data_IF_128834421841
#
_entry.id   IF_128834421841
#
_cell.length_a   1.000
_cell.length_b   1.000
_cell.length_c   1.000
_cell.angle_alpha   90.00
_cell.angle_beta   90.00
_cell.angle_gamma   90.00
#
_symmetry.space_group_name_H-M   'P 1'
#
loop_
_entity.id
_entity.type
_entity.pdbx_description
1 polymer ?
#
# COMPACT_ATOMS: atom_id res chain seq x y z
N UNK A 1 0.97 4.17 -25.18
CA UNK A 1 1.57 5.15 -23.71
C UNK A 1 -0.26 6.24 -23.35
N UNK A 2 -0.88 5.85 -22.62
CA UNK A 2 -1.52 6.53 -21.86
C UNK A 2 -1.09 7.76 -21.20
N UNK A 3 -1.77 9.14 -21.28
CA UNK A 3 -1.08 10.31 -21.18
C UNK A 3 -2.36 10.54 -19.84
N UNK A 4 -1.79 10.66 -18.68
CA UNK A 4 -2.47 11.02 -17.57
C UNK A 4 -2.85 13.22 -17.77
N UNK A 5 -3.99 13.09 -17.42
CA UNK A 5 -4.29 14.85 -17.78
C UNK A 5 -4.56 15.26 -16.34
N UNK A 6 -4.65 14.29 -15.71
CA UNK A 6 -4.75 14.50 -14.13
C UNK A 6 -3.56 13.46 -13.34
N UNK A 7 -3.87 14.42 -12.30
CA UNK A 7 -2.58 13.55 -11.47
C UNK A 7 -3.46 11.76 -10.63
N UNK A 8 -2.96 11.15 -10.46
CA UNK A 8 -3.02 9.29 -10.08
C UNK A 8 -3.13 9.79 -8.59
N UNK A 9 -4.19 8.32 -8.22
CA UNK A 9 -4.30 8.17 -6.99
C UNK A 9 -3.58 6.91 -6.96
N UNK A 10 -2.76 6.56 -6.46
CA UNK A 10 -1.79 5.55 -6.11
C UNK A 10 -1.93 4.58 -4.45
N UNK A 11 -1.11 3.52 -4.27
CA UNK A 11 -1.26 3.42 -3.05
C UNK A 11 -2.61 3.14 -2.19
N UNK A 12 -3.59 2.36 -3.03
CA UNK A 12 -5.16 2.35 -2.43
C UNK A 12 -5.31 4.14 -1.83
N UNK A 13 -4.77 5.28 -2.21
CA UNK A 13 -5.70 6.09 -1.93
C UNK A 13 -4.39 6.94 -0.91
N UNK A 14 -2.93 6.39 -0.79
CA UNK A 14 -2.23 6.93 0.07
C UNK A 14 -1.71 8.04 -0.40
N UNK A 15 -1.61 7.95 -1.69
CA UNK A 15 -0.65 8.74 -2.09
C UNK A 15 -1.32 9.26 -3.18
N UNK A 16 -1.17 10.52 -3.83
CA UNK A 16 -1.50 11.74 -4.68
C UNK A 16 -0.69 12.42 -5.76
N UNK A 17 -0.50 11.84 -6.95
CA UNK A 17 0.80 12.25 -7.50
C UNK A 17 0.54 13.17 -8.73
N UNK A 18 0.95 14.20 -9.44
CA UNK A 18 0.85 14.80 -10.67
C UNK A 18 1.99 15.04 -11.54
N UNK A 19 1.83 13.26 -12.67
CA UNK A 19 3.05 13.32 -13.39
C UNK A 19 3.54 14.63 -14.53
N UNK A 20 2.45 15.37 -14.81
CA UNK A 20 2.82 16.36 -14.96
C UNK A 20 3.73 17.50 -14.52
N UNK A 21 3.45 17.97 -13.06
CA UNK A 21 4.81 18.17 -12.37
C UNK A 21 5.76 17.22 -11.70
N UNK A 22 5.82 16.15 -11.76
CA UNK A 22 6.81 15.34 -11.37
C UNK A 22 6.47 15.60 -9.14
N UNK A 23 5.58 15.61 -9.03
CA UNK A 23 5.47 15.75 -7.84
C UNK A 23 4.34 15.12 -6.89
N UNK A 24 4.44 14.95 -5.44
CA UNK A 24 3.81 14.32 -4.73
C UNK A 24 3.14 15.50 -4.08
N UNK A 25 1.56 15.66 -4.72
CA UNK A 25 0.53 16.68 -3.86
C UNK A 25 -0.36 16.29 -2.61
N UNK A 26 -0.32 14.94 -2.07
CA UNK A 26 -0.80 14.21 -1.07
C UNK A 26 -0.15 13.13 -0.57
N UNK A 27 0.01 12.87 0.65
CA UNK A 27 0.73 11.73 1.33
C UNK A 27 -0.11 10.80 2.78
N UNK A 28 -0.27 9.80 2.95
CA UNK A 28 -0.78 9.73 4.18
C UNK A 28 0.24 8.47 4.37
N UNK A 29 0.62 8.55 5.85
CA UNK A 29 2.20 7.85 5.98
C UNK A 29 1.50 6.79 7.13
N UNK A 30 2.11 6.11 7.50
CA UNK A 30 2.24 4.61 8.28
C UNK A 30 2.44 5.62 9.51
N UNK A 31 1.82 4.55 10.82
CA UNK A 31 2.40 4.92 12.06
C UNK A 31 3.54 4.07 11.94
N UNK A 32 5.06 4.30 11.86
CA UNK A 32 6.09 3.25 11.50
C UNK A 32 6.37 2.56 12.67
N UNK A 33 6.13 2.94 13.97
CA UNK A 33 6.68 1.81 14.99
C UNK A 33 5.67 0.70 14.77
N UNK A 34 4.49 0.99 14.93
CA UNK A 34 3.41 -0.17 14.52
C UNK A 34 3.52 -0.99 13.02
N UNK A 35 4.11 -0.32 12.46
CA UNK A 35 3.75 -1.15 11.02
C UNK A 35 5.50 -1.86 10.98
N UNK A 36 6.50 -1.36 11.70
CA UNK A 36 7.40 -2.57 12.41
C UNK A 36 7.48 -3.42 12.93
N UNK A 37 6.51 -3.04 13.71
CA UNK A 37 6.35 -4.29 15.01
C UNK A 37 5.55 -5.20 14.19
N UNK A 38 4.38 -5.06 13.64
CA UNK A 38 3.77 -5.70 12.04
C UNK A 38 4.63 -6.85 11.63
N UNK A 39 5.60 -6.08 11.26
CA UNK A 39 6.48 -6.54 10.08
C UNK A 39 7.21 -8.26 10.67
N UNK A 40 7.83 -7.46 12.06
CA UNK A 40 8.72 -8.31 12.84
C UNK A 40 7.96 -9.48 13.18
N UNK A 41 6.81 -9.61 13.92
CA UNK A 41 5.82 -10.39 14.36
C UNK A 41 5.48 -11.38 13.53
N UNK A 42 5.10 -10.69 11.95
CA UNK A 42 4.60 -11.92 11.03
C UNK A 42 5.73 -12.29 10.52
N UNK A 43 6.96 -11.66 10.49
CA UNK A 43 8.17 -12.60 9.48
C UNK A 43 8.40 -13.86 10.59
N UNK A 44 8.80 -13.01 11.95
CA UNK A 44 8.77 -15.12 13.48
C UNK A 44 7.53 -15.74 12.79
N UNK A 45 6.20 -15.27 12.67
CA UNK A 45 5.45 -16.46 13.02
C UNK A 45 5.01 -17.22 11.27
N UNK A 46 6.05 -16.02 10.08
CA UNK A 46 5.73 -16.90 8.84
C UNK A 46 6.49 -16.43 8.20
N UNK A 47 7.90 -17.26 8.34
CA UNK A 47 9.44 -16.79 7.96
C UNK A 47 9.41 -16.94 5.88
N UNK A 48 8.27 -17.18 5.66
CA UNK A 48 8.05 -17.25 3.83
C UNK A 48 7.65 -16.29 3.52
N UNK A 49 7.00 -15.31 4.15
CA UNK A 49 6.11 -14.26 3.42
C UNK A 49 7.13 -12.99 3.47
N UNK A 50 7.00 -12.71 1.84
CA UNK A 50 7.63 -11.55 1.20
C UNK A 50 7.17 -10.52 1.97
N UNK A 51 7.98 -9.54 2.09
CA UNK A 51 7.22 -8.28 2.58
C UNK A 51 8.03 -7.11 2.42
N UNK A 52 7.83 -6.11 1.72
CA UNK A 52 7.78 -4.91 1.21
C UNK A 52 7.19 -3.50 1.30
N UNK A 53 7.83 -2.46 1.03
CA UNK A 53 7.70 -1.27 1.79
C UNK A 53 7.78 0.11 0.85
N UNK A 54 6.81 0.73 0.81
CA UNK A 54 6.50 1.54 -0.63
C UNK A 54 6.35 2.74 0.16
N UNK A 55 7.89 3.49 -0.10
CA UNK A 55 8.04 4.99 0.99
C UNK A 55 6.89 6.27 -0.08
N UNK A 56 6.89 7.15 0.41
CA UNK A 56 6.04 8.33 0.08
C UNK A 56 6.79 9.21 -1.51
N UNK A 57 7.75 8.95 -1.18
CA UNK A 57 8.54 9.38 -2.67
C UNK A 57 8.51 8.23 -3.83
N UNK A 58 7.88 6.88 -4.01
CA UNK A 58 7.73 6.21 -4.58
C UNK A 58 8.93 4.88 -4.55
N UNK A 59 9.93 5.01 -3.93
CA UNK A 59 10.86 4.17 -3.72
C UNK A 59 9.93 3.03 -2.81
N UNK A 60 10.36 1.24 -3.86
CA UNK A 60 9.97 0.11 -2.76
C UNK A 60 11.34 -0.41 -2.06
N UNK A 61 11.05 -0.76 -1.07
CA UNK A 61 11.99 -1.67 -0.01
C UNK A 61 11.64 -3.14 -0.07
N UNK A 62 12.52 -3.55 -0.40
CA UNK A 62 12.41 -5.34 0.17
C UNK A 62 13.04 -5.73 1.04
N UNK A 63 12.19 -6.10 2.15
CA UNK A 63 12.48 -6.07 3.16
C UNK A 63 12.80 -7.92 3.43
N UNK A 64 12.03 -8.45 3.00
CA UNK A 64 11.55 -10.34 2.58
C UNK A 64 11.51 -10.48 1.30
N UNK A 65 12.19 -10.88 0.41
CA UNK A 65 12.12 -11.64 -0.66
C UNK A 65 11.38 -12.96 -0.83
N UNK A 66 10.82 -13.39 -1.43
CA UNK A 66 9.94 -14.28 -2.22
C UNK A 66 9.82 -14.58 -3.94
N UNK A 67 9.67 -15.29 -4.21
CA UNK A 67 8.98 -15.95 -5.42
C UNK A 67 8.14 -14.89 -6.10
N UNK A 68 6.59 -14.34 -4.86
CA UNK A 68 5.62 -13.46 -5.72
C UNK A 68 6.55 -11.75 -5.01
N UNK A 69 6.98 -11.25 -4.63
CA UNK A 69 7.73 -10.40 -4.63
C UNK A 69 8.79 -9.99 -5.98
N UNK A 70 9.16 -10.91 -6.23
CA UNK A 70 10.01 -11.00 -7.38
C UNK A 70 9.56 -11.17 -8.45
N UNK A 71 7.89 -11.49 -8.63
CA UNK A 71 7.04 -11.47 -9.74
C UNK A 71 6.70 -9.92 -9.60
N UNK A 72 6.16 -9.10 -8.74
CA UNK A 72 5.56 -7.90 -8.24
C UNK A 72 6.39 -7.20 -8.96
N UNK A 73 7.58 -7.59 -8.57
CA UNK A 73 8.66 -6.02 -9.46
C UNK A 73 8.44 -6.13 -10.57
N UNK A 74 8.35 -7.32 -11.42
CA UNK A 74 8.76 -7.40 -12.59
C UNK A 74 7.76 -7.15 -13.04
N UNK A 75 6.53 -7.65 -12.95
CA UNK A 75 5.45 -6.94 -13.58
C UNK A 75 5.26 -5.31 -13.73
N UNK A 76 5.38 -5.10 -12.43
CA UNK A 76 5.02 -3.71 -12.22
C UNK A 76 6.06 -2.58 -12.60
N UNK A 77 7.34 -3.44 -13.02
CA UNK A 77 8.65 -2.95 -13.82
C UNK A 77 9.18 -1.67 -12.42
N UNK A 78 9.17 -2.07 -11.23
CA UNK A 78 9.72 -0.85 -10.18
C UNK A 78 10.74 -1.61 -10.18
N UNK A 79 11.52 -0.64 -9.62
CA UNK A 79 13.02 -0.82 -8.88
C UNK A 79 12.83 -0.79 -7.76
N UNK A 80 13.56 -1.68 -7.12
CA UNK A 80 13.50 -1.38 -5.47
C UNK A 80 15.32 -2.06 -4.84
N UNK A 81 14.80 -1.65 -3.52
CA UNK A 81 16.11 -1.74 -2.52
C UNK A 81 16.23 -2.51 -1.80
N UNK A 82 16.21 -3.54 -1.79
CA UNK A 82 16.70 -4.74 -0.94
C UNK A 82 17.46 -4.34 0.80
N UNK A 83 16.94 -4.07 1.96
CA UNK A 83 17.45 -3.57 2.74
C UNK A 83 16.77 -4.35 3.94
N UNK A 84 17.21 -4.48 5.37
CA UNK A 84 16.45 -4.41 6.82
C UNK A 84 15.63 -3.51 7.00
N UNK A 85 14.75 -3.69 7.71
CA UNK A 85 13.41 -2.79 8.12
C UNK A 85 13.69 -1.38 8.69
N UNK A 86 14.77 -1.38 9.44
CA UNK A 86 15.12 -0.40 10.01
C UNK A 86 16.19 0.62 9.13
N UNK A 87 16.30 0.37 8.46
CA UNK A 87 17.24 0.62 7.15
C UNK A 87 16.44 1.76 6.52
N UNK A 88 14.87 1.28 5.79
CA UNK A 88 14.07 2.11 5.11
C UNK A 88 13.56 3.48 6.18
N UNK A 89 13.95 4.46 5.00
CA UNK A 89 13.57 6.01 5.21
C UNK A 89 12.10 6.21 5.73
N UNK A 90 12.12 7.05 6.60
CA UNK A 90 10.57 7.72 7.05
C UNK A 90 9.69 8.02 5.99
N UNK A 91 8.36 7.61 6.23
CA UNK A 91 7.43 8.04 5.11
C UNK A 91 6.80 6.90 4.68
N UNK A 92 6.61 5.95 5.07
CA UNK A 92 5.70 4.75 4.51
C UNK A 92 4.55 4.58 4.13
N UNK A 93 3.78 4.97 2.70
CA UNK A 93 2.55 4.68 2.53
C UNK A 93 1.81 3.40 2.86
N UNK A 94 2.53 2.43 2.24
CA UNK A 94 2.24 1.11 2.30
C UNK A 94 3.33 0.18 2.72
N UNK A 95 2.87 -1.14 3.61
CA UNK A 95 3.66 -2.21 3.80
C UNK A 95 2.53 -3.11 2.96
N UNK A 96 3.48 -4.03 2.13
CA UNK A 96 2.91 -5.37 1.67
C UNK A 96 3.38 -6.54 2.12
N UNK A 97 2.39 -7.57 1.99
CA UNK A 97 2.35 -9.14 2.59
C UNK A 97 2.55 -9.89 1.47
N UNK A 98 3.22 -10.19 0.79
CA UNK A 98 3.14 -11.02 -0.59
C UNK A 98 3.37 -12.87 -0.04
N UNK A 99 2.37 -13.60 -0.73
CA UNK A 99 2.84 -15.26 -0.70
C UNK A 99 1.93 -16.03 -1.61
N UNK A 100 1.63 -16.90 -1.48
CA UNK A 100 1.04 -17.73 -2.00
C UNK A 100 -0.37 -17.53 -1.17
N UNK A 101 -2.05 -18.04 -1.46
CA UNK A 101 -3.72 -17.68 -1.39
C UNK A 101 -3.37 -18.09 0.21
N UNK A 102 -2.93 -19.24 -0.34
CA UNK A 102 -3.21 -20.16 1.30
C UNK A 102 -2.59 -19.54 2.42
N UNK A 103 -1.15 -18.94 2.43
CA UNK A 103 -0.27 -18.23 3.15
C UNK A 103 -0.85 -16.93 3.55
N UNK A 104 -1.16 -16.40 2.52
CA UNK A 104 -2.48 -15.22 2.86
C UNK A 104 -3.33 -15.03 3.95
N UNK A 105 -4.02 -15.92 3.55
CA UNK A 105 -5.62 -16.52 4.32
C UNK A 105 -4.71 -16.69 5.56
N UNK A 106 -4.28 -17.32 6.10
CA UNK A 106 -3.50 -18.06 7.36
C UNK A 106 -3.26 -16.65 8.20
N UNK A 107 -2.32 -16.02 7.19
CA UNK A 107 -1.45 -14.23 7.89
C UNK A 107 -3.10 -13.35 8.07
N UNK A 108 -3.65 -13.14 7.20
CA UNK A 108 -4.79 -12.88 7.85
C UNK A 108 -5.83 -12.81 8.86
N UNK A 109 -5.86 -14.39 9.19
CA UNK A 109 -6.60 -14.64 9.99
C UNK A 109 -5.79 -14.48 11.39
N UNK A 110 -4.60 -14.88 11.53
CA UNK A 110 -3.78 -14.14 12.47
C UNK A 110 -3.46 -12.82 12.39
N UNK A 111 -3.37 -12.13 11.84
CA UNK A 111 -3.70 -10.68 11.73
C UNK A 111 -4.29 -10.40 12.66
N UNK A 112 -5.77 -10.66 12.16
CA UNK A 112 -6.91 -10.28 12.70
C UNK A 112 -6.87 -10.60 14.69
N UNK A 113 -5.97 -11.20 15.44
CA UNK A 113 -5.89 -11.85 16.68
C UNK A 113 -4.60 -10.84 17.38
N UNK A 114 -4.21 -9.72 16.42
CA UNK A 114 -3.06 -9.10 17.08
C UNK A 114 -3.38 -7.60 17.35
N UNK A 115 -2.88 -7.18 17.79
CA UNK A 115 -3.12 -5.57 18.13
C UNK A 115 -1.86 -4.79 17.88
N UNK A 116 -2.22 -3.95 17.18
CA UNK A 116 -0.43 -3.84 16.37
C UNK A 116 -0.40 -1.89 16.46
N UNK A 117 -1.72 -1.20 17.42
CA UNK A 117 -2.69 -0.35 17.38
C UNK A 117 -3.13 0.42 16.64
N UNK A 118 -4.23 1.21 16.10
CA UNK A 118 -5.27 1.79 15.68
C UNK A 118 -4.82 3.02 14.61
N UNK A 119 -3.71 3.22 14.34
CA UNK A 119 -3.55 4.36 13.37
C UNK A 119 -2.81 3.57 12.06
N UNK A 120 -2.83 2.33 12.08
CA UNK A 120 -2.61 1.28 10.64
C UNK A 120 -4.09 0.32 10.82
N UNK A 121 -4.25 -0.07 9.54
CA UNK A 121 -5.36 -1.49 9.56
C UNK A 121 -4.71 -2.33 8.13
N UNK A 122 -4.95 -3.64 8.21
CA UNK A 122 -4.71 -4.36 7.67
C UNK A 122 -5.89 -4.23 6.24
N UNK A 123 -5.58 -4.44 5.47
CA UNK A 123 -6.29 -4.76 3.59
C UNK A 123 -6.01 -5.79 3.06
N UNK A 124 -7.17 -6.29 2.82
CA UNK A 124 -6.44 -7.79 1.76
C UNK A 124 -6.86 -7.06 0.42
N UNK A 125 -5.78 -7.21 -0.46
CA UNK A 125 -6.32 -6.35 -1.92
C UNK A 125 -6.38 -7.03 -3.13
N UNK A 126 -6.28 -8.68 -2.80
CA UNK A 126 -6.30 -9.83 -3.82
C UNK A 126 -5.99 -11.24 -2.86
N UNK A 127 -5.94 -12.38 -3.69
CA UNK A 127 -5.43 -13.53 -2.89
C UNK A 127 -4.24 -13.69 -2.93
N UNK A 128 -3.22 -12.85 -3.04
CA UNK A 128 -1.64 -13.27 -3.21
C UNK A 128 -1.18 -12.12 -2.16
N UNK A 129 -1.63 -10.60 -1.95
CA UNK A 129 -0.97 -9.78 -0.68
C UNK A 129 -2.14 -9.00 0.06
N UNK A 130 -1.60 -9.25 1.54
CA UNK A 130 -2.26 -8.42 2.55
C UNK A 130 -1.55 -7.05 2.87
N UNK A 131 -2.35 -5.95 2.87
CA UNK A 131 -1.61 -4.62 3.07
C UNK A 131 -1.55 -4.26 4.41
N UNK A 132 -0.54 -3.30 4.73
CA UNK A 132 -0.74 -2.42 6.11
C UNK A 132 -1.46 -1.37 5.70
N UNK A 133 -1.94 -0.11 5.78
CA UNK A 133 -2.69 1.11 4.99
C UNK A 133 -2.67 1.62 6.62
N UNK A 134 -2.59 3.35 5.94
CA UNK A 134 -2.78 4.03 7.52
C UNK A 134 -4.08 4.10 7.53
N UNK A 135 -4.87 4.30 8.98
CA UNK A 135 -6.04 4.18 9.33
C UNK A 135 -6.95 5.50 8.62
N UNK A 136 -8.08 4.88 7.99
CA UNK A 136 -8.89 6.00 7.35
C UNK A 136 -8.57 6.63 5.97
N UNK A 137 -7.45 5.43 5.43
CA UNK A 137 -7.06 5.85 3.76
C UNK A 137 -7.36 5.12 2.97
N UNK A 138 -8.26 4.91 1.88
CA UNK A 138 -9.06 4.16 1.15
C UNK A 138 -8.97 4.95 -0.27
N UNK A 139 -9.07 4.15 -1.31
CA UNK A 139 -9.26 4.57 -2.58
C UNK A 139 -10.22 5.33 -2.68
N UNK A 140 -11.37 5.74 -2.35
CA UNK A 140 -12.49 6.58 -1.73
C UNK A 140 -12.42 7.86 -1.00
N UNK A 141 -11.66 7.71 0.29
CA UNK A 141 -10.66 9.22 0.81
C UNK A 141 -9.86 9.65 -0.32
N UNK A 142 -8.92 8.88 -0.94
CA UNK A 142 -8.14 9.42 -2.32
C UNK A 142 -8.61 10.49 -3.12
N UNK A 143 -10.08 9.97 -3.66
CA UNK A 143 -10.61 10.49 -4.76
C UNK A 143 -11.40 11.20 -3.76
N UNK A 144 -11.45 11.59 -2.77
CA UNK A 144 -12.39 12.83 -2.42
C UNK A 144 -11.07 13.82 -2.32
N UNK A 145 -10.04 13.39 -2.25
CA UNK A 145 -9.14 14.44 -1.43
C UNK A 145 -8.34 14.80 -2.96
N UNK A 146 -8.49 14.34 -3.81
CA UNK A 146 -8.39 14.79 -5.45
C UNK A 146 -8.99 15.40 -5.49
N UNK A 147 -10.49 15.34 -5.45
CA UNK A 147 -11.27 15.86 -5.83
C UNK A 147 -11.47 17.78 -4.91
N UNK A 148 -11.38 17.70 -3.81
CA UNK A 148 -11.08 18.73 -2.66
C UNK A 148 -9.50 19.68 -3.36
N UNK A 149 -8.29 18.89 -4.04
CA UNK A 149 -7.19 20.03 -4.27
C UNK A 149 -7.46 20.28 -5.65
N UNK A 150 -8.50 19.82 -6.80
CA UNK A 150 -9.01 20.57 -7.56
C UNK A 150 -10.01 21.34 -8.10
N UNK A 151 -10.60 21.34 -6.60
CA UNK A 151 -11.62 22.12 -6.58
C UNK A 151 -12.86 21.27 -7.45
N UNK A 152 -13.31 20.11 -7.59
CA UNK A 152 -14.43 19.55 -8.19
C UNK A 152 -15.23 18.46 -6.53
N UNK A 153 -16.24 18.52 -7.60
CA UNK A 153 -17.58 17.80 -6.88
C UNK A 153 -17.26 16.48 -6.89
N UNK A 154 -17.37 15.27 -5.92
CA UNK A 154 -17.65 14.14 -5.86
C UNK A 154 -19.09 13.55 -6.85
N UNK A 155 -20.40 14.25 -6.90
CA UNK A 155 -21.28 14.32 -7.77
C UNK A 155 -20.90 14.44 -9.03
N UNK A 156 -20.33 14.95 -9.54
CA UNK A 156 -19.53 15.09 -10.65
C UNK A 156 -18.70 13.65 -11.64
N UNK A 157 -18.40 12.79 -10.55
CA UNK A 157 -17.48 12.02 -10.82
C UNK A 157 -17.87 10.69 -11.01
N UNK A 158 -17.82 9.86 -11.64
CA UNK A 158 -17.78 8.59 -12.42
C UNK A 158 -16.38 7.59 -12.21
N UNK A 159 -17.32 6.63 -11.33
CA UNK A 159 -15.58 5.51 -10.72
C UNK A 159 -15.73 4.10 -11.64
N UNK A 160 -15.29 3.45 -11.78
CA UNK A 160 -15.60 1.94 -12.26
C UNK A 160 -14.68 0.94 -11.71
N UNK A 161 -14.37 -0.13 -10.74
CA UNK A 161 -13.94 -0.87 -10.21
C UNK A 161 -14.30 -2.41 -10.36
N UNK A 162 -13.21 -3.38 -10.47
CA UNK A 162 -13.26 -4.70 -9.99
C UNK A 162 -12.90 -5.55 -8.76
N UNK A 163 -12.74 -5.13 -7.73
CA UNK A 163 -12.26 -5.46 -6.67
C UNK A 163 -13.16 -4.97 -5.75
N UNK A 164 -12.66 -6.13 -4.35
CA UNK A 164 -13.31 -5.90 -3.18
C UNK A 164 -12.77 -4.27 -2.43
N UNK A 165 -11.70 -3.45 -2.67
CA UNK A 165 -11.32 -2.46 -2.32
C UNK A 165 -11.89 -1.40 -3.10
N UNK A 166 -12.61 -1.73 -3.77
CA UNK A 166 -13.09 -0.64 -4.53
C UNK A 166 -14.62 -0.50 -4.37
N UNK A 167 -15.16 -0.90 -3.35
CA UNK A 167 -16.78 -1.11 -3.04
C UNK A 167 -17.00 0.62 -2.32
N UNK A 168 -15.70 1.30 -1.32
CA UNK A 168 -15.89 2.16 -0.73
C UNK A 168 -16.18 3.46 -1.93
N UNK A 169 -15.72 3.31 -2.78
CA UNK A 169 -15.44 4.92 -3.96
C UNK A 169 -17.03 5.48 -4.62
#
# INVERSE_FOLDING_TARGET
NIRLSLPAISCNGALLYDFSAESVLHRSTLNREQATTAILDILNKFPHIGVEVMAGNGEMFVIHANEVTHAHQVDEHLGSIACPVESVPDGWVKVVFASDPESIRKLGQYAKTRYYGRENYFLATNSIYLEIMPSGVSKASGLHDLCALMSKSMKNTVVIGDYYNDLEI
#
